data_IF_573292301507
#
_entry.id   IF_573292301507
#
_cell.length_a   1.000
_cell.length_b   1.000
_cell.length_c   1.000
_cell.angle_alpha   90.00
_cell.angle_beta   90.00
_cell.angle_gamma   90.00
#
_symmetry.space_group_name_H-M   'P 1'
#
loop_
_entity.id
_entity.type
_entity.pdbx_description
1 polymer ?
#
# COMPACT_ATOMS: atom_id res chain seq x y z
N UNK A 1 16.26 -2.38 11.90
CA UNK A 1 15.24 -2.87 11.49
C UNK A 1 16.10 -4.32 11.04
N UNK A 2 17.30 -4.41 10.33
CA UNK A 2 17.47 -5.39 9.73
C UNK A 2 17.72 -6.82 10.95
N UNK A 3 17.28 -6.30 11.59
CA UNK A 3 17.51 -7.72 13.35
C UNK A 3 16.17 -8.32 12.78
N UNK A 4 15.36 -7.96 12.41
CA UNK A 4 13.83 -9.31 11.99
C UNK A 4 13.96 -9.97 11.01
N UNK A 5 15.32 -10.15 9.88
CA UNK A 5 15.51 -11.06 9.24
C UNK A 5 16.21 -12.11 9.56
N UNK A 6 17.01 -11.77 10.54
CA UNK A 6 18.06 -12.72 11.31
C UNK A 6 16.83 -14.26 11.91
N UNK A 7 15.54 -13.83 12.53
CA UNK A 7 14.90 -15.04 12.88
C UNK A 7 14.67 -15.84 11.55
N UNK A 8 14.61 -15.12 10.07
CA UNK A 8 13.90 -15.73 9.16
C UNK A 8 15.05 -16.93 9.03
N UNK A 9 16.73 -16.48 8.73
CA UNK A 9 17.02 -17.50 8.64
C UNK A 9 17.45 -18.76 9.62
N UNK A 10 16.92 -18.64 10.63
CA UNK A 10 17.52 -20.08 11.84
C UNK A 10 15.89 -20.56 11.14
N UNK A 11 15.04 -19.80 11.16
CA UNK A 11 13.64 -20.75 10.01
C UNK A 11 13.85 -21.30 9.01
N UNK A 12 14.90 -21.47 8.26
CA UNK A 12 15.39 -21.44 7.13
C UNK A 12 16.30 -22.92 7.41
N UNK A 13 16.64 -23.14 8.62
CA UNK A 13 17.47 -24.08 8.59
C UNK A 13 16.80 -25.42 8.83
N UNK A 14 15.74 -25.04 9.09
CA UNK A 14 14.51 -26.69 9.42
C UNK A 14 13.91 -26.76 8.14
N UNK A 15 13.52 -28.02 7.37
CA UNK A 15 13.05 -28.44 6.50
C UNK A 15 11.39 -28.44 6.29
N UNK A 16 10.86 -28.46 7.59
CA UNK A 16 9.50 -28.63 7.92
C UNK A 16 8.88 -26.92 7.51
N UNK A 17 9.86 -26.08 8.04
CA UNK A 17 9.41 -24.43 7.53
C UNK A 17 9.27 -23.75 6.28
N UNK A 18 9.87 -24.36 6.21
CA UNK A 18 10.73 -24.19 4.08
C UNK A 18 9.27 -24.57 3.35
N UNK A 19 8.76 -25.41 3.94
CA UNK A 19 7.94 -26.14 2.57
C UNK A 19 6.64 -25.23 3.00
N UNK A 20 6.31 -24.71 4.55
CA UNK A 20 5.43 -23.77 4.68
C UNK A 20 5.28 -22.62 4.05
N UNK A 21 6.51 -21.85 4.17
CA UNK A 21 6.76 -20.77 3.35
C UNK A 21 7.22 -20.43 1.98
N UNK A 22 7.26 -21.85 1.30
CA UNK A 22 7.08 -21.61 -0.19
C UNK A 22 5.25 -21.95 -0.65
N UNK A 23 4.91 -23.05 0.30
CA UNK A 23 3.49 -22.85 0.35
C UNK A 23 2.74 -21.85 -0.14
N UNK A 24 2.84 -20.84 1.16
CA UNK A 24 2.66 -18.99 1.32
C UNK A 24 3.26 -18.27 -0.01
N UNK A 25 4.51 -18.51 -0.54
CA UNK A 25 4.65 -17.94 -2.11
C UNK A 25 4.14 -18.44 -2.65
N UNK A 26 3.52 -19.11 -3.33
CA UNK A 26 2.69 -20.23 -3.94
C UNK A 26 1.49 -19.42 -4.34
N UNK A 27 0.75 -19.46 -2.68
CA UNK A 27 -0.70 -18.49 -2.62
C UNK A 27 -0.54 -17.21 -3.16
N UNK A 28 0.27 -16.26 -2.56
CA UNK A 28 1.08 -15.57 -3.07
C UNK A 28 0.45 -14.59 -4.60
N UNK A 29 1.01 -15.74 -5.48
CA UNK A 29 0.80 -15.35 -7.11
C UNK A 29 0.00 -15.32 -7.50
N UNK A 30 -1.01 -15.94 -7.59
CA UNK A 30 -2.27 -15.37 -7.69
C UNK A 30 -2.99 -14.11 -7.24
N UNK A 31 -2.40 -14.05 -6.20
CA UNK A 31 -3.22 -13.00 -5.44
C UNK A 31 -2.64 -11.55 -6.02
N UNK A 32 -1.63 -11.63 -7.05
CA UNK A 32 -0.71 -10.79 -7.49
C UNK A 32 -1.64 -10.34 -8.84
N UNK A 33 -2.21 -11.14 -9.31
CA UNK A 33 -3.61 -10.60 -10.56
C UNK A 33 -4.15 -9.54 -9.88
N UNK A 34 -5.21 -10.22 -8.81
CA UNK A 34 -5.76 -9.31 -8.12
C UNK A 34 -5.15 -7.91 -7.55
N UNK A 35 -3.95 -7.79 -7.07
CA UNK A 35 -3.59 -6.76 -6.54
C UNK A 35 -2.97 -5.52 -7.87
N UNK A 36 -3.03 -6.16 -9.71
CA UNK A 36 -3.06 -5.56 -9.99
C UNK A 36 -4.08 -4.79 -10.47
N UNK A 37 -5.13 -5.37 -10.86
CA UNK A 37 -6.61 -5.24 -10.54
C UNK A 37 -6.94 -4.02 -10.13
N UNK A 38 -6.61 -4.07 -8.64
CA UNK A 38 -7.25 -3.29 -7.76
C UNK A 38 -5.86 -1.64 -8.01
N UNK A 39 -5.06 -2.29 -8.19
CA UNK A 39 -3.69 -0.95 -8.74
C UNK A 39 -4.16 -0.02 -9.81
N UNK A 40 -4.69 -0.96 -10.81
CA UNK A 40 -5.23 -0.30 -11.81
C UNK A 40 -6.56 0.63 -11.80
N UNK A 41 -7.13 -0.38 -10.96
CA UNK A 41 -8.74 0.74 -10.39
C UNK A 41 -8.24 2.02 -9.90
N UNK A 42 -7.49 1.57 -8.45
CA UNK A 42 -7.03 3.21 -8.20
C UNK A 42 -6.39 4.55 -8.86
N UNK A 43 -5.42 3.72 -9.63
CA UNK A 43 -4.80 4.64 -10.89
C UNK A 43 -6.25 5.48 -11.56
N UNK A 44 -7.58 5.00 -11.95
CA UNK A 44 -7.95 5.33 -12.89
C UNK A 44 -9.44 6.35 -12.27
N UNK A 45 -9.03 6.12 -10.67
CA UNK A 45 -9.77 7.04 -9.78
C UNK A 45 -9.42 7.93 -9.01
N UNK A 46 -7.76 7.97 -9.22
CA UNK A 46 -6.96 8.89 -8.60
C UNK A 46 -6.71 9.90 -9.41
N UNK A 47 -6.83 9.92 -11.10
CA UNK A 47 -6.59 10.33 -12.17
C UNK A 47 -7.74 11.60 -12.05
N UNK A 48 -9.26 10.43 -11.95
CA UNK A 48 -10.64 10.91 -12.44
C UNK A 48 -10.32 12.22 -10.70
N UNK A 49 -10.16 11.78 -9.97
CA UNK A 49 -10.13 12.52 -8.58
C UNK A 49 -9.12 13.88 -9.10
N UNK A 50 -8.23 13.58 -9.14
CA UNK A 50 -7.23 15.00 -9.71
C UNK A 50 -8.25 15.66 -10.27
N UNK A 51 -8.28 15.26 -11.66
CA UNK A 51 -8.73 16.34 -12.68
C UNK A 51 -10.01 16.92 -11.82
N UNK A 52 -11.01 16.51 -11.33
CA UNK A 52 -12.31 16.85 -10.41
C UNK A 52 -11.69 17.65 -9.42
N UNK A 53 -11.09 17.57 -8.90
CA UNK A 53 -10.48 18.22 -6.96
C UNK A 53 -8.99 19.17 -7.32
N UNK A 54 -8.44 18.97 -8.48
CA UNK A 54 -7.21 20.41 -8.24
C UNK A 54 -7.43 21.31 -8.23
N UNK A 55 -7.12 22.09 -7.36
CA UNK A 55 -7.25 23.16 -7.06
C UNK A 55 -8.35 24.24 -6.35
N UNK A 56 -8.98 23.25 -6.00
CA UNK A 56 -10.46 22.80 -4.97
C UNK A 56 -10.28 23.35 -3.67
N UNK A 57 -9.47 22.32 -3.39
CA UNK A 57 -8.88 22.74 -1.65
C UNK A 57 -8.70 23.75 -1.33
N UNK A 58 -7.83 24.62 -1.61
CA UNK A 58 -6.88 25.56 -1.35
C UNK A 58 -7.83 26.85 -0.77
N UNK A 59 -8.79 26.89 -1.01
CA UNK A 59 -10.10 27.82 -0.25
C UNK A 59 -10.28 27.61 1.15
N UNK A 60 -9.68 28.29 2.53
CA UNK A 60 -10.14 28.46 3.99
C UNK A 60 -10.71 29.35 4.19
N UNK A 61 -11.76 29.85 5.40
CA UNK A 61 -12.29 31.31 6.05
C UNK A 61 -11.56 31.64 6.98
N UNK A 62 -11.01 32.75 6.64
CA UNK A 62 -10.66 33.23 7.91
C UNK A 62 -11.44 34.23 8.69
N UNK A 63 -11.40 34.17 9.84
CA UNK A 63 -12.45 35.01 10.17
C UNK A 63 -11.73 36.59 10.14
N UNK A 64 -12.18 37.74 9.84
CA UNK A 64 -11.58 39.46 9.71
C UNK A 64 -11.68 40.06 11.23
N UNK A 65 -11.67 39.28 12.25
CA UNK A 65 -11.46 40.00 13.90
C UNK A 65 -10.58 41.31 14.14
N UNK A 66 -10.24 41.68 12.74
CA UNK A 66 -9.31 42.55 13.77
C UNK A 66 -9.03 44.20 12.92
N UNK A 67 -9.89 44.37 12.16
CA UNK A 67 -9.97 45.74 11.41
C UNK A 67 -11.05 46.28 11.99
N UNK A 68 -11.75 47.09 13.09
CA UNK A 68 -12.41 48.04 13.40
C UNK A 68 -11.10 49.12 14.21
#
# INVERSE_FOLDING_TARGET
AFRVLRPLRLVSGVPSLQVVLNSIIKAMVPLLHIALLVLFVIIIYAIIGLELFMGKMHKTCYNQEGIA
#
